data_IF_786578002697
#
_entry.id   IF_786578002697
#
_cell.length_a   1.000
_cell.length_b   1.000
_cell.length_c   1.000
_cell.angle_alpha   90.00
_cell.angle_beta   90.00
_cell.angle_gamma   90.00
#
_symmetry.space_group_name_H-M   'P 1'
#
loop_
_entity.id
_entity.type
_entity.pdbx_description
1 polymer ?
#
# COMPACT_ATOMS: atom_id res chain seq x y z
N UNK A 1 -48.55 -70.57 -6.40
CA UNK A 1 -47.42 -70.40 -6.51
C UNK A 1 -47.30 -69.05 -6.40
N UNK A 2 -46.16 -68.56 -5.74
CA UNK A 2 -45.85 -66.65 -6.47
C UNK A 2 -44.56 -66.40 -7.05
N UNK A 3 -45.09 -65.41 -7.61
CA UNK A 3 -43.90 -64.81 -8.93
C UNK A 3 -43.87 -63.20 -7.97
N UNK A 4 -43.09 -63.16 -7.39
CA UNK A 4 -42.26 -61.99 -6.72
C UNK A 4 -41.78 -61.31 -7.79
N UNK A 5 -42.73 -59.57 -7.65
CA UNK A 5 -41.80 -58.50 -8.51
C UNK A 5 -41.24 -57.86 -8.12
N UNK A 6 -40.32 -58.03 -9.16
CA UNK A 6 -39.17 -56.92 -8.35
C UNK A 6 -39.26 -55.40 -8.86
N UNK A 7 -39.20 -54.27 -8.22
CA UNK A 7 -39.62 -53.30 -8.85
C UNK A 7 -37.77 -52.66 -8.39
N UNK A 8 -37.57 -52.56 -9.67
CA UNK A 8 -36.05 -51.48 -9.80
C UNK A 8 -36.61 -49.60 -9.29
N UNK A 9 -36.08 -49.39 -8.48
CA UNK A 9 -35.98 -48.60 -8.33
C UNK A 9 -35.12 -47.60 -9.30
N UNK A 10 -35.52 -46.58 -9.93
CA UNK A 10 -34.71 -45.45 -10.29
C UNK A 10 -34.08 -44.03 -9.52
N UNK A 11 -33.09 -44.42 -9.54
CA UNK A 11 -32.49 -43.22 -8.99
C UNK A 11 -32.04 -41.93 -9.68
N UNK A 12 -32.76 -40.62 -9.16
CA UNK A 12 -32.47 -39.39 -10.55
C UNK A 12 -30.97 -39.03 -10.19
N UNK A 13 -30.38 -38.98 -10.87
CA UNK A 13 -28.94 -38.61 -10.86
C UNK A 13 -29.21 -37.02 -10.96
N UNK A 14 -28.88 -36.22 -9.94
CA UNK A 14 -29.41 -34.64 -9.77
C UNK A 14 -27.68 -34.12 -10.57
N UNK A 15 -27.93 -33.46 -11.39
CA UNK A 15 -26.75 -33.04 -12.20
C UNK A 15 -26.53 -31.67 -11.16
N UNK A 16 -26.10 -31.61 -10.67
CA UNK A 16 -25.04 -30.36 -9.74
C UNK A 16 -24.55 -29.67 -10.90
N UNK A 17 -25.17 -28.37 -11.58
CA UNK A 17 -24.83 -27.77 -12.11
C UNK A 17 -23.76 -26.64 -11.11
N UNK A 18 -22.35 -26.72 -11.38
CA UNK A 18 -21.55 -25.78 -10.58
C UNK A 18 -21.42 -24.72 -11.35
N UNK A 19 -22.46 -23.63 -10.79
CA UNK A 19 -21.74 -21.90 -11.41
C UNK A 19 -19.81 -21.82 -11.37
N UNK A 20 -19.56 -21.76 -12.88
CA UNK A 20 -18.59 -20.66 -11.61
C UNK A 20 -18.43 -19.84 -11.06
N UNK A 21 -17.56 -20.00 -9.97
CA UNK A 21 -17.83 -18.71 -8.91
C UNK A 21 -16.59 -18.00 -9.50
N UNK A 22 -16.92 -17.05 -10.39
CA UNK A 22 -16.31 -15.53 -10.50
C UNK A 22 -15.57 -14.89 -9.20
N UNK A 23 -13.99 -15.44 -9.03
CA UNK A 23 -13.72 -14.99 -8.13
C UNK A 23 -13.42 -12.87 -8.31
N UNK A 24 -14.05 -12.87 -7.26
CA UNK A 24 -13.93 -10.96 -6.84
C UNK A 24 -12.40 -10.98 -6.68
N UNK A 25 -11.12 -10.39 -7.68
CA UNK A 25 -10.24 -9.92 -7.28
C UNK A 25 -9.77 -8.68 -6.52
N UNK A 26 -8.62 -8.90 -5.39
CA UNK A 26 -8.30 -7.57 -4.24
C UNK A 26 -7.39 -6.78 -5.08
N UNK A 27 -7.72 -5.23 -5.04
CA UNK A 27 -7.21 -4.23 -5.21
C UNK A 27 -6.41 -3.80 -4.61
N UNK A 28 -6.09 -4.65 -3.26
CA UNK A 28 -5.08 -4.12 -2.34
C UNK A 28 -3.34 -3.20 -2.98
N UNK A 29 -2.91 -2.62 -2.73
CA UNK A 29 -2.08 -2.10 -3.69
C UNK A 29 -1.16 -0.76 -2.93
N UNK A 30 -1.80 -0.35 -1.68
CA UNK A 30 -1.45 0.34 -0.95
C UNK A 30 -0.33 1.09 0.10
N UNK A 31 0.26 -0.31 0.20
CA UNK A 31 1.34 -0.73 1.13
C UNK A 31 2.60 0.06 0.50
N UNK A 32 3.01 -0.28 -0.42
CA UNK A 32 4.05 0.43 -1.52
C UNK A 32 4.30 1.87 -0.81
N UNK A 33 3.40 2.88 -0.89
CA UNK A 33 3.26 4.11 -0.42
C UNK A 33 3.53 4.13 1.26
N UNK A 34 3.95 3.51 2.01
CA UNK A 34 3.24 3.44 3.38
C UNK A 34 4.57 3.40 4.16
N UNK A 35 5.88 3.21 3.48
CA UNK A 35 7.17 3.72 3.70
C UNK A 35 7.56 4.80 3.97
N UNK A 36 8.24 5.04 4.74
CA UNK A 36 9.59 6.60 4.50
C UNK A 36 9.83 6.61 3.70
N UNK A 37 9.65 7.45 3.15
CA UNK A 37 10.75 8.12 2.06
C UNK A 37 12.08 8.96 2.98
N UNK A 38 12.98 9.11 2.18
CA UNK A 38 14.16 9.75 2.42
C UNK A 38 13.63 11.24 3.44
N UNK A 39 12.89 11.71 2.89
CA UNK A 39 12.35 13.02 2.94
C UNK A 39 11.53 12.91 4.38
N UNK A 40 10.87 12.17 4.86
CA UNK A 40 10.23 11.86 5.97
C UNK A 40 11.22 11.67 7.21
N UNK A 41 12.53 11.09 6.99
CA UNK A 41 13.29 11.19 8.40
C UNK A 41 13.73 12.02 8.96
N UNK A 42 13.47 12.24 10.49
CA UNK A 42 13.82 13.25 10.97
C UNK A 42 15.90 13.81 11.15
N UNK A 43 15.71 14.64 10.50
CA UNK A 43 17.21 15.67 10.40
C UNK A 43 17.53 16.16 12.04
N UNK A 44 16.58 16.89 12.52
CA UNK A 44 16.67 17.37 13.83
C UNK A 44 15.52 17.52 14.64
N UNK A 45 15.33 17.98 15.86
CA UNK A 45 14.23 18.45 16.65
C UNK A 45 13.76 19.75 16.03
N UNK A 46 12.40 19.84 16.09
CA UNK A 46 11.52 20.46 15.69
C UNK A 46 10.28 19.70 14.75
N UNK A 47 9.63 20.37 14.17
CA UNK A 47 8.72 20.09 13.38
C UNK A 47 8.57 20.23 11.78
N UNK A 48 7.53 18.77 11.03
CA UNK A 48 7.87 19.08 9.98
C UNK A 48 5.98 19.07 9.54
N UNK A 49 5.76 19.42 8.15
CA UNK A 49 4.33 19.12 7.52
C UNK A 49 5.00 18.87 6.20
N UNK A 50 3.64 18.10 5.57
CA UNK A 50 4.26 17.22 4.25
C UNK A 50 2.72 16.99 3.54
N UNK A 51 2.38 17.34 2.28
CA UNK A 51 1.55 16.76 1.54
C UNK A 51 1.91 16.20 0.71
N UNK A 52 1.52 14.77 0.54
CA UNK A 52 1.88 14.00 -0.35
C UNK A 52 0.86 13.47 -1.49
N UNK A 53 1.10 12.92 -2.64
CA UNK A 53 0.35 12.63 -3.82
C UNK A 53 0.98 11.38 -4.24
N UNK A 54 0.21 10.38 -4.75
CA UNK A 54 0.67 9.36 -5.19
C UNK A 54 -0.16 8.44 -6.55
N UNK A 55 -0.11 7.74 -7.60
CA UNK A 55 -0.86 7.72 -8.34
C UNK A 55 -0.07 5.87 -8.22
N UNK A 56 -1.55 5.47 -8.97
CA UNK A 56 -1.67 4.07 -8.83
C UNK A 56 -2.67 4.08 -9.91
N UNK A 57 -2.37 3.12 -11.29
CA UNK A 57 -3.22 2.64 -12.48
C UNK A 57 -3.01 0.71 -12.23
N UNK A 58 -3.91 0.54 -11.62
CA UNK A 58 -4.30 -1.36 -11.38
C UNK A 58 -5.06 -1.52 -12.83
N UNK A 59 -4.29 -2.05 -13.59
CA UNK A 59 -5.11 -2.03 -14.97
C UNK A 59 -4.87 -3.45 -15.93
N UNK A 60 -3.67 -4.10 -14.77
CA UNK A 60 -3.35 -5.51 -15.35
C UNK A 60 -3.66 -6.93 -14.68
N UNK A 61 -4.33 -7.62 -15.29
CA UNK A 61 -4.59 -8.78 -14.62
C UNK A 61 -2.97 -9.95 -14.14
N UNK A 62 -2.93 -10.59 -13.25
CA UNK A 62 -2.12 -11.18 -12.95
C UNK A 62 -2.30 -12.29 -11.91
N UNK A 63 -1.66 -13.16 -11.90
CA UNK A 63 -1.80 -14.54 -11.65
C UNK A 63 0.02 -15.56 -11.15
N UNK A 64 0.17 -15.64 -10.32
CA UNK A 64 1.26 -15.59 -9.76
C UNK A 64 2.55 -14.86 -10.25
N UNK A 65 3.03 -15.12 -10.87
CA UNK A 65 4.63 -14.24 -10.85
C UNK A 65 4.30 -14.25 -12.72
N UNK A 66 3.15 -14.35 -13.75
CA UNK A 66 2.59 -13.74 -14.87
C UNK A 66 1.49 -13.11 -14.81
N UNK A 67 1.16 -12.53 -16.33
CA UNK A 67 0.04 -11.93 -16.70
C UNK A 67 -0.54 -13.18 -16.83
N UNK A 68 -2.04 -12.64 -16.59
CA UNK A 68 -3.20 -13.46 -16.84
C UNK A 68 -4.21 -13.21 -17.57
N UNK A 69 -5.32 -13.36 -18.66
CA UNK A 69 -6.36 -12.88 -19.20
C UNK A 69 -7.12 -12.23 -18.27
N UNK A 70 -7.48 -11.04 -18.72
CA UNK A 70 -8.53 -10.17 -18.55
C UNK A 70 -9.74 -10.64 -18.02
N UNK A 71 -10.11 -11.62 -18.69
CA UNK A 71 -11.72 -12.23 -18.55
C UNK A 71 -11.44 -13.53 -17.44
N UNK A 72 -10.86 -13.68 -16.66
CA UNK A 72 -10.71 -14.50 -15.34
C UNK A 72 -10.95 -13.47 -14.38
N UNK A 73 -10.79 -12.67 -14.37
CA UNK A 73 -11.18 -10.78 -13.63
C UNK A 73 -12.69 -10.63 -13.74
N UNK A 74 -12.87 -10.20 -12.78
CA UNK A 74 -14.52 -9.40 -13.25
C UNK A 74 -14.08 -7.75 -13.11
N UNK A 75 -13.13 -7.67 -12.20
CA UNK A 75 -12.42 -6.09 -12.11
C UNK A 75 -11.22 -5.95 -13.25
N UNK A 76 -11.80 -4.69 -13.86
CA UNK A 76 -11.05 -4.31 -15.29
C UNK A 76 -9.63 -3.46 -15.14
N UNK A 77 -9.84 -2.79 -13.87
CA UNK A 77 -9.64 -1.02 -13.63
C UNK A 77 -9.46 -0.67 -12.17
N UNK A 78 -8.31 -0.16 -11.71
CA UNK A 78 -8.14 0.37 -9.89
C UNK A 78 -7.48 1.26 -10.22
N UNK A 79 -7.85 2.45 -10.62
CA UNK A 79 -7.16 3.63 -10.62
C UNK A 79 -7.51 4.88 -8.97
N UNK A 80 -6.66 4.87 -8.23
CA UNK A 80 -6.23 5.76 -7.41
C UNK A 80 -5.28 7.28 -7.57
N UNK A 81 -5.91 8.13 -7.19
CA UNK A 81 -4.65 9.48 -7.11
C UNK A 81 -5.09 9.43 -5.16
N UNK A 82 -3.86 9.16 -4.43
CA UNK A 82 -4.08 9.06 -3.05
C UNK A 82 -3.13 10.47 -2.46
N UNK A 83 -4.15 11.73 -1.56
CA UNK A 83 -3.64 12.58 -0.96
C UNK A 83 -2.98 12.02 0.38
N UNK A 84 -1.82 12.47 0.69
CA UNK A 84 -1.90 12.67 1.88
C UNK A 84 -1.33 14.04 2.47
N UNK A 85 -1.49 14.63 3.81
CA UNK A 85 -1.49 15.43 4.25
C UNK A 85 -0.66 15.06 5.56
N UNK A 86 0.27 15.21 6.09
CA UNK A 86 0.84 14.70 7.49
C UNK A 86 1.68 15.92 8.28
N UNK A 87 1.93 15.89 9.39
CA UNK A 87 2.55 16.53 10.18
C UNK A 87 3.40 15.45 10.93
N UNK A 88 4.68 15.65 11.35
CA UNK A 88 5.94 15.07 12.44
C UNK A 88 6.31 16.04 13.40
N UNK A 89 6.12 15.82 14.29
CA UNK A 89 6.86 16.82 15.60
C UNK A 89 7.97 15.92 16.58
N UNK A 90 9.07 16.06 16.51
CA UNK A 90 9.80 15.41 17.66
C UNK A 90 9.63 16.99 18.88
N UNK A 91 9.42 16.10 19.48
CA UNK A 91 9.77 17.01 21.22
C UNK A 91 10.91 17.47 21.78
N UNK A 92 11.76 16.32 21.29
CA UNK A 92 13.15 16.53 21.61
C UNK A 92 13.66 15.87 20.81
N UNK A 93 15.00 14.74 20.89
CA UNK A 93 16.15 14.41 20.08
C UNK A 93 15.67 12.96 19.95
N UNK A 94 14.35 12.33 21.01
CA UNK A 94 14.78 10.69 21.00
C UNK A 94 13.16 10.43 20.89
N UNK A 95 12.36 11.36 20.81
CA UNK A 95 10.43 11.40 21.13
C UNK A 95 10.27 12.28 20.43
N UNK A 96 8.90 11.79 19.43
CA UNK A 96 7.84 12.80 18.62
C UNK A 96 6.57 11.52 18.15
N UNK A 97 6.07 12.17 17.68
CA UNK A 97 5.17 12.43 16.98
C UNK A 97 4.79 12.05 15.55
N UNK A 98 3.95 11.30 14.60
CA UNK A 98 3.71 11.16 13.48
C UNK A 98 2.40 11.39 13.50
N UNK A 99 1.59 12.50 12.35
CA UNK A 99 -0.40 12.37 11.84
C UNK A 99 0.10 12.38 10.98
N UNK A 100 -0.79 11.44 10.37
CA UNK A 100 -1.29 11.08 8.46
C UNK A 100 -2.94 11.38 8.34
N UNK A 101 -3.22 12.01 7.36
CA UNK A 101 -4.83 11.94 6.79
C UNK A 101 -4.70 11.60 5.59
N UNK A 102 -4.89 10.68 5.24
CA UNK A 102 -5.28 10.37 3.87
C UNK A 102 -6.27 10.81 3.40
N UNK A 103 -6.61 11.45 1.92
CA UNK A 103 -7.88 11.72 0.91
C UNK A 103 -7.49 11.06 0.00
N UNK A 104 -8.51 9.59 -0.40
CA UNK A 104 -8.45 9.32 -2.00
C UNK A 104 -9.72 9.24 -2.95
N UNK A 105 -9.09 9.39 -3.81
CA UNK A 105 -10.40 9.67 -5.39
C UNK A 105 -9.76 8.13 -6.46
N UNK A 106 -10.56 7.29 -6.18
CA UNK A 106 -10.49 5.98 -6.74
C UNK A 106 -11.72 6.06 -8.02
N UNK A 107 -11.16 5.62 -8.99
CA UNK A 107 -12.03 5.00 -10.17
C UNK A 107 -11.81 3.56 -10.52
N UNK A 108 -12.99 3.01 -9.65
CA UNK A 108 -13.02 0.69 -10.30
C UNK A 108 -14.49 0.96 -11.20
N UNK A 109 -13.40 -0.02 -12.29
CA UNK A 109 -13.81 -0.17 -13.26
C UNK A 109 -14.19 -2.15 -12.88
N UNK A 110 -15.58 -2.93 -13.17
CA UNK A 110 -15.57 -4.22 -12.70
C UNK A 110 -16.32 -4.44 -13.77
N UNK A 111 -17.27 -6.06 -13.73
CA UNK A 111 -17.98 -6.74 -14.87
C UNK A 111 -18.85 -6.95 -13.60
N UNK A 112 -20.50 -6.05 -14.18
CA UNK A 112 -21.57 -6.60 -13.21
C UNK A 112 -22.04 -7.79 -13.23
N UNK A 113 -22.68 -8.17 -12.28
CA UNK A 113 -23.64 -9.80 -12.96
C UNK A 113 -23.99 -10.07 -14.38
N UNK A 114 -24.92 -8.86 -14.88
CA UNK A 114 -25.31 -8.50 -16.18
C UNK A 114 -24.38 -8.67 -17.24
N UNK A 115 -22.79 -9.02 -17.08
CA UNK A 115 -21.56 -8.96 -18.35
C UNK A 115 -21.62 -7.88 -18.46
N UNK A 116 -22.44 -6.25 -18.15
CA UNK A 116 -22.02 -5.09 -18.79
C UNK A 116 -20.72 -4.52 -17.61
N UNK A 117 -19.66 -3.59 -18.49
CA UNK A 117 -18.59 -3.44 -17.64
C UNK A 117 -19.11 -2.21 -17.54
N UNK A 118 -19.14 -1.65 -16.29
CA UNK A 118 -19.56 -0.66 -15.54
C UNK A 118 -18.18 0.12 -14.95
N UNK A 119 -18.01 1.60 -14.82
CA UNK A 119 -17.82 2.24 -14.23
C UNK A 119 -17.99 3.21 -12.51
N UNK A 120 -17.41 2.91 -11.65
CA UNK A 120 -17.82 3.90 -10.63
C UNK A 120 -16.23 4.94 -10.00
N UNK A 121 -16.70 5.74 -9.47
CA UNK A 121 -15.92 6.41 -8.95
C UNK A 121 -16.08 7.68 -7.42
N UNK A 122 -15.80 7.40 -6.64
CA UNK A 122 -15.59 7.47 -5.22
C UNK A 122 -14.61 8.52 -4.88
N UNK A 123 -14.29 9.26 -4.42
CA UNK A 123 -13.50 10.18 -3.12
C UNK A 123 -13.97 10.40 -1.83
N UNK A 124 -12.99 10.04 -0.77
CA UNK A 124 -13.38 10.27 0.82
C UNK A 124 -11.84 9.90 1.24
N UNK A 125 -12.40 10.64 2.80
CA UNK A 125 -10.88 10.49 3.30
C UNK A 125 -11.01 8.87 3.85
N UNK A 126 -9.58 8.75 3.83
CA UNK A 126 -8.88 7.16 4.64
C UNK A 126 -9.13 6.90 6.02
N UNK A 127 -8.09 6.11 5.86
CA UNK A 127 -7.49 5.73 6.97
C UNK A 127 -6.52 6.22 8.19
N UNK A 128 -6.70 7.53 8.95
CA UNK A 128 -6.17 8.13 9.70
C UNK A 128 -4.75 7.45 10.84
N UNK A 129 -3.96 7.78 10.15
CA UNK A 129 -2.58 6.90 11.26
C UNK A 129 -1.64 7.66 12.14
N UNK A 130 -1.87 7.56 13.04
CA UNK A 130 -0.63 7.90 14.49
C UNK A 130 0.38 7.10 14.96
N UNK A 131 1.31 7.81 15.05
CA UNK A 131 2.52 6.96 15.24
C UNK A 131 3.39 7.81 16.19
N UNK A 132 3.90 7.60 17.06
CA UNK A 132 4.78 7.67 18.19
C UNK A 132 6.15 7.57 17.34
N UNK A 133 7.33 7.95 17.55
CA UNK A 133 8.65 8.04 17.31
C UNK A 133 9.75 8.01 18.57
N UNK A 134 10.18 6.89 18.22
CA UNK A 134 11.36 7.01 18.90
C UNK A 134 12.81 7.11 18.75
N UNK A 135 13.64 8.00 18.28
CA UNK A 135 14.96 8.41 17.74
C UNK A 135 16.32 8.37 18.83
N UNK A 136 16.17 7.76 19.87
CA UNK A 136 16.75 7.99 20.66
C UNK A 136 18.16 6.91 20.91
N UNK A 137 18.06 5.83 19.86
CA UNK A 137 19.01 4.90 19.19
C UNK A 137 20.50 5.16 19.18
N UNK A 138 20.15 6.15 18.38
CA UNK A 138 21.51 6.98 17.81
C UNK A 138 21.56 8.31 18.32
N UNK A 139 22.68 9.14 18.29
CA UNK A 139 23.20 10.43 18.85
C UNK A 139 22.35 11.38 17.52
N UNK A 140 22.71 10.98 15.83
CA UNK A 140 22.20 11.52 14.78
C UNK A 140 21.19 11.08 14.49
N UNK A 141 20.26 10.97 14.84
CA UNK A 141 18.83 10.61 14.62
C UNK A 141 19.15 9.46 13.40
N UNK A 142 20.16 8.76 12.63
CA UNK A 142 19.85 8.14 11.86
C UNK A 142 19.10 6.34 12.41
N UNK A 143 19.19 6.58 13.44
CA UNK A 143 18.44 5.30 13.03
C UNK A 143 16.82 5.31 14.57
N UNK A 144 15.86 5.03 14.17
CA UNK A 144 14.63 5.11 14.47
C UNK A 144 13.68 3.90 14.63
N UNK A 145 12.43 4.10 15.41
CA UNK A 145 11.18 3.05 16.01
C UNK A 145 9.78 4.10 15.88
N UNK A 146 8.92 3.51 15.30
CA UNK A 146 8.14 3.93 15.24
C UNK A 146 6.72 2.90 16.12
N UNK A 147 6.31 3.36 16.78
CA UNK A 147 4.62 2.36 16.80
C UNK A 147 3.72 3.34 16.68
N UNK A 148 2.69 2.59 16.26
CA UNK A 148 1.24 3.70 15.61
C UNK A 148 0.23 2.78 15.50
N UNK A 149 -1.21 3.51 15.61
CA UNK A 149 -2.56 2.86 15.03
C UNK A 149 -2.84 3.05 13.81
N UNK A 150 -3.32 2.66 12.79
CA UNK A 150 -4.61 3.44 11.70
C UNK A 150 -5.68 2.74 12.81
N UNK A 151 -6.72 4.07 12.32
CA UNK A 151 -8.07 4.16 13.03
C UNK A 151 -8.96 3.92 11.77
N UNK A 152 -9.78 3.32 12.02
CA UNK A 152 -11.03 3.19 10.94
C UNK A 152 -11.90 4.52 10.60
N UNK A 153 -11.23 5.08 9.90
CA UNK A 153 -11.52 7.06 9.87
C UNK A 153 -12.72 6.89 8.20
N UNK A 154 -12.28 5.73 7.58
CA UNK A 154 -11.78 5.91 6.42
C UNK A 154 -13.41 5.57 6.18
N UNK A 155 -13.82 5.94 4.76
CA UNK A 155 -15.10 5.29 4.02
C UNK A 155 -15.20 4.12 3.47
N UNK A 156 -15.45 2.98 4.05
CA UNK A 156 -15.33 1.65 4.20
C UNK A 156 -17.23 0.90 3.64
N UNK A 157 -17.83 1.95 3.36
CA UNK A 157 -19.19 1.44 3.03
C UNK A 157 -20.00 1.90 2.14
N UNK A 158 -18.97 2.19 1.21
CA UNK A 158 -19.76 2.83 -0.41
C UNK A 158 -20.12 1.82 -1.32
N UNK A 159 -21.70 1.71 -1.67
CA UNK A 159 -22.35 0.51 -2.06
C UNK A 159 -21.75 -0.45 -3.63
N UNK A 160 -20.65 0.65 -4.30
CA UNK A 160 -20.45 0.04 -5.30
C UNK A 160 -19.02 -0.45 -5.56
N UNK A 161 -17.96 -0.41 -4.40
CA UNK A 161 -16.82 -0.89 -3.95
C UNK A 161 -17.10 -2.12 -4.10
N UNK A 162 -16.31 -3.14 -3.83
CA UNK A 162 -15.75 -4.31 -2.98
C UNK A 162 -15.45 -4.38 -1.68
N UNK A 163 -15.32 -4.95 -0.74
CA UNK A 163 -14.54 -4.71 0.35
C UNK A 163 -13.22 -4.54 0.50
N UNK A 164 -12.44 -4.66 -0.70
CA UNK A 164 -11.00 -4.94 -0.89
C UNK A 164 -10.76 -3.61 -1.41
N UNK A 165 -11.67 -3.06 -2.22
CA UNK A 165 -11.39 -1.58 -3.09
C UNK A 165 -11.80 -0.20 -2.63
N UNK A 166 -12.28 -0.61 -1.51
CA UNK A 166 -13.17 0.33 -0.51
C UNK A 166 -12.13 1.68 -0.18
N UNK A 167 -12.41 2.44 0.18
CA UNK A 167 -10.80 3.97 0.39
C UNK A 167 -10.68 3.51 2.07
N UNK A 168 -11.69 3.12 2.96
CA UNK A 168 -11.19 2.96 4.32
C UNK A 168 -11.27 1.63 4.16
N UNK A 169 -10.57 1.15 5.30
CA UNK A 169 -10.70 -0.63 5.24
C UNK A 169 -11.34 -1.17 6.25
N UNK A 170 -11.99 0.24 7.45
CA UNK A 170 -13.08 -0.30 8.44
C UNK A 170 -12.12 -1.32 9.51
N UNK A 171 -10.96 -1.27 9.38
CA UNK A 171 -10.19 -1.82 10.59
C UNK A 171 -9.64 -0.66 11.44
N UNK A 172 -9.23 -1.25 13.07
CA UNK A 172 -8.11 -0.81 13.19
C UNK A 172 -6.64 -1.71 13.53
N UNK A 173 -5.56 -0.77 12.82
CA UNK A 173 -4.35 -1.91 12.56
C UNK A 173 -3.27 -1.09 13.67
N UNK A 174 -2.81 -2.09 13.85
CA UNK A 174 -1.07 -1.71 14.94
C UNK A 174 0.29 -2.25 13.80
N UNK A 175 0.86 -0.41 13.81
CA UNK A 175 1.69 -0.17 12.86
C UNK A 175 3.45 -0.34 14.08
N UNK A 176 3.81 -1.34 13.14
CA UNK A 176 5.63 -1.36 13.82
C UNK A 176 5.95 -0.90 12.80
N UNK A 177 7.15 0.02 12.64
CA UNK A 177 7.96 0.83 11.99
C UNK A 177 9.83 0.74 12.77
N UNK A 178 10.82 0.57 11.55
CA UNK A 178 12.15 1.14 11.52
C UNK A 178 12.44 1.61 10.59
N UNK A 179 13.63 2.87 10.96
CA UNK A 179 14.80 3.17 10.11
C UNK A 179 15.99 2.99 10.14
N UNK A 180 17.09 3.30 9.29
CA UNK A 180 18.24 3.37 9.37
C UNK A 180 18.80 4.13 8.41
N UNK A 181 19.85 5.19 8.39
CA UNK A 181 20.58 5.76 7.53
C UNK A 181 21.55 5.66 7.77
N UNK A 182 22.66 5.65 6.40
CA UNK A 182 24.04 4.97 6.76
C UNK A 182 25.11 6.40 6.05
N UNK A 183 26.24 6.28 6.26
CA UNK A 183 27.41 6.56 5.03
C UNK A 183 27.60 5.44 4.29
N UNK A 184 27.10 5.35 3.03
CA UNK A 184 28.11 4.27 2.00
C UNK A 184 29.19 4.67 1.62
N UNK A 185 29.71 5.84 1.35
CA UNK A 185 31.38 6.31 1.45
C UNK A 185 32.18 6.81 2.49
N UNK A 186 33.34 6.27 2.24
CA UNK A 186 34.13 7.21 3.42
C UNK A 186 34.00 9.07 3.27
N UNK A 187 33.98 9.25 1.83
CA UNK A 187 33.64 10.62 2.07
C UNK A 187 32.50 11.18 2.21
N UNK A 188 31.86 10.58 2.48
CA UNK A 188 30.13 11.20 2.48
C UNK A 188 29.73 11.19 1.33
N UNK A 189 29.77 11.15 0.28
CA UNK A 189 29.04 11.43 -1.18
C UNK A 189 27.92 10.38 -1.06
N UNK A 190 27.93 9.32 -0.73
CA UNK A 190 26.85 8.46 -1.20
C UNK A 190 25.64 8.10 0.35
N UNK A 191 25.42 8.29 0.61
CA UNK A 191 25.00 7.23 1.60
C UNK A 191 23.58 6.11 1.27
N UNK A 192 23.61 5.84 2.02
CA UNK A 192 22.17 4.45 2.47
C UNK A 192 21.09 5.02 3.32
N UNK A 193 19.62 4.11 2.72
CA UNK A 193 18.90 3.85 3.92
C UNK A 193 18.02 2.81 3.73
N UNK A 194 17.17 2.75 4.83
CA UNK A 194 16.23 1.49 4.63
C UNK A 194 15.12 1.87 6.29
N UNK A 195 14.13 1.68 5.46
CA UNK A 195 12.82 1.54 6.00
C UNK A 195 12.14 0.08 5.96
N UNK A 196 11.52 -0.30 6.98
CA UNK A 196 10.12 -0.87 7.18
C UNK A 196 9.25 -0.72 7.92
N UNK A 197 8.03 -1.15 7.53
CA UNK A 197 6.78 -1.34 8.35
C UNK A 197 6.25 -1.91 8.27
N UNK A 198 5.63 -2.74 9.38
CA UNK A 198 4.62 -3.65 9.53
C UNK A 198 3.13 -3.80 10.06
N UNK A 199 2.03 -3.64 9.49
CA UNK A 199 0.71 -3.19 9.69
C UNK A 199 0.05 -4.72 9.60
N UNK A 200 -0.77 -4.50 11.28
CA UNK A 200 -1.37 -5.68 11.80
C UNK A 200 -2.71 -5.39 11.74
N UNK A 201 -3.79 -5.76 11.16
CA UNK A 201 -4.90 -5.22 11.79
C UNK A 201 -5.60 -5.74 13.12
N UNK A 202 -5.82 -5.47 14.06
CA UNK A 202 -6.20 -6.01 15.39
C UNK A 202 -7.59 -6.17 15.68
N UNK A 203 -8.68 -5.24 15.33
CA UNK A 203 -9.52 -5.18 15.29
C UNK A 203 -10.18 -4.83 13.66
N UNK A 204 -11.48 -5.39 13.49
CA UNK A 204 -12.27 -5.37 12.09
C UNK A 204 -13.60 -5.94 12.05
N UNK A 205 -13.91 -5.68 11.13
CA UNK A 205 -15.72 -5.83 10.45
C UNK A 205 -15.39 -7.19 10.75
N UNK A 206 -16.65 -8.07 11.34
CA UNK A 206 -16.75 -9.63 11.10
C UNK A 206 -16.66 -10.18 9.06
N UNK A 207 -17.02 -9.36 9.28
CA UNK A 207 -17.32 -9.26 6.89
C UNK A 207 -16.18 -9.28 6.22
N UNK A 208 -15.04 -8.46 6.67
CA UNK A 208 -13.98 -8.35 6.02
C UNK A 208 -12.83 -8.05 6.92
N UNK A 209 -11.62 -8.67 7.35
CA UNK A 209 -10.36 -8.35 7.57
C UNK A 209 -9.25 -8.22 6.94
N UNK A 210 -8.32 -6.97 6.24
CA UNK A 210 -6.99 -6.98 5.67
C UNK A 210 -6.39 -7.83 5.88
N UNK A 211 -5.56 -8.13 4.97
CA UNK A 211 -4.35 -8.78 5.38
C UNK A 211 -3.19 -8.30 6.03
N UNK A 212 -2.46 -8.84 7.05
CA UNK A 212 -1.62 -8.22 7.57
C UNK A 212 -0.65 -7.83 6.45
N UNK A 213 0.31 -6.64 6.60
CA UNK A 213 1.18 -6.49 5.49
C UNK A 213 2.38 -5.67 6.23
N UNK A 214 3.44 -5.56 4.89
CA UNK A 214 4.96 -5.89 5.83
C UNK A 214 4.98 -5.17 4.40
N UNK A 215 5.94 -3.55 4.69
CA UNK A 215 6.41 -2.95 3.59
C UNK A 215 8.00 -2.55 4.04
N UNK A 216 8.68 -2.54 2.98
CA UNK A 216 10.16 -1.83 3.17
C UNK A 216 10.50 -0.97 1.91
N UNK A 217 11.35 -0.75 2.45
CA UNK A 217 12.53 0.27 1.13
C UNK A 217 13.97 0.24 1.49
N UNK A 218 14.83 0.03 0.93
CA UNK A 218 16.43 0.21 0.61
C UNK A 218 16.41 1.40 -0.37
N UNK A 219 17.30 2.23 -0.31
CA UNK A 219 17.99 3.06 -1.40
C UNK A 219 19.48 3.25 -0.67
N UNK A 220 19.88 4.19 -1.78
CA UNK A 220 21.27 4.76 -1.64
C UNK A 220 20.77 5.82 -2.79
N UNK A 221 21.47 7.60 -1.52
CA UNK A 221 21.80 8.70 -2.38
C UNK A 221 22.94 9.21 -2.41
N UNK A 222 23.17 10.20 -3.35
CA UNK A 222 24.29 10.51 -3.95
C UNK A 222 24.04 11.98 -3.00
N UNK A 223 25.01 12.67 -2.30
CA UNK A 223 24.66 14.09 -1.33
C UNK A 223 24.51 15.25 -1.47
N UNK A 224 24.21 15.31 -3.62
CA UNK A 224 23.77 16.05 -4.30
C UNK A 224 24.73 17.19 -4.83
N UNK A 225 23.93 18.04 -5.34
CA UNK A 225 24.37 18.84 -6.14
C UNK A 225 24.23 20.28 -5.52
N UNK A 226 25.00 20.86 -5.08
CA UNK A 226 24.64 22.06 -4.67
C UNK A 226 24.63 22.95 -5.91
N UNK A 227 23.36 23.46 -6.14
CA UNK A 227 22.65 24.65 -7.66
C UNK A 227 23.04 26.13 -6.91
N UNK A 228 22.99 26.44 -5.44
CA UNK A 228 23.19 27.51 -4.99
C UNK A 228 23.78 27.13 -3.17
N UNK A 229 23.70 27.97 -2.35
CA UNK A 229 24.22 27.76 -0.73
C UNK A 229 22.84 27.24 -0.30
N UNK A 230 21.59 27.47 -0.89
CA UNK A 230 20.16 27.03 -0.23
C UNK A 230 19.38 26.36 -0.71
N UNK A 231 20.30 25.36 -1.90
CA UNK A 231 19.73 24.86 -2.64
C UNK A 231 20.65 23.35 -3.28
N UNK A 232 19.70 22.63 -2.89
CA UNK A 232 20.98 21.00 -3.03
C UNK A 232 19.74 20.00 -3.94
N UNK A 233 20.19 19.08 -5.00
CA UNK A 233 19.19 18.33 -5.51
C UNK A 233 19.98 17.18 -5.36
N UNK A 234 19.60 16.51 -4.76
CA UNK A 234 20.13 15.11 -4.57
C UNK A 234 18.98 13.62 -5.58
N UNK A 235 20.02 13.45 -6.41
CA UNK A 235 19.33 11.57 -7.29
C UNK A 235 19.68 10.81 -6.01
N UNK A 236 18.61 9.73 -5.88
CA UNK A 236 18.60 8.49 -5.24
C UNK A 236 17.70 7.41 -6.31
N UNK A 237 18.33 6.12 -6.06
CA UNK A 237 17.55 4.85 -6.40
C UNK A 237 17.34 3.84 -5.15
N UNK A 238 15.85 3.38 -5.27
CA UNK A 238 15.59 2.79 -3.83
C UNK A 238 15.07 0.77 -4.64
N UNK A 239 15.03 0.55 -3.99
CA UNK A 239 14.15 -0.87 -4.25
C UNK A 239 13.07 -0.71 -3.19
N UNK A 240 11.87 -0.84 -3.34
CA UNK A 240 10.70 -1.11 -2.29
C UNK A 240 9.93 -2.17 -2.50
N UNK A 241 9.59 -2.72 -1.27
CA UNK A 241 9.01 -4.11 -1.60
C UNK A 241 7.85 -4.01 -0.54
N UNK A 242 6.67 -4.85 -0.87
CA UNK A 242 5.52 -5.31 0.02
C UNK A 242 5.35 -6.91 0.06
N UNK A 243 5.12 -7.31 0.89
CA UNK A 243 4.20 -8.13 1.28
C UNK A 243 2.77 -8.34 2.15
N UNK A 244 2.07 -8.34 1.50
CA UNK A 244 0.46 -8.89 2.09
C UNK A 244 0.19 -10.11 2.14
N UNK A 245 -0.09 -10.26 3.43
CA UNK A 245 -1.08 -11.93 3.49
C UNK A 245 -2.68 -11.71 2.85
N UNK A 246 -3.08 -13.04 2.92
CA UNK A 246 -4.53 -13.02 2.14
C UNK A 246 -5.61 -12.27 3.45
N UNK A 247 -6.57 -12.02 2.40
CA UNK A 247 -7.71 -11.43 3.31
C UNK A 247 -8.76 -12.39 4.30
N UNK A 248 -9.21 -12.02 4.83
CA UNK A 248 -10.68 -13.14 5.96
C UNK A 248 -11.91 -12.10 5.60
N UNK A 249 -12.63 -13.87 6.31
CA UNK A 249 -13.87 -12.73 6.79
C UNK A 249 -14.82 -12.93 5.65
N UNK A 250 -16.52 -12.90 5.82
CA UNK A 250 -17.52 -13.77 5.21
C UNK A 250 -17.04 -13.01 3.72
N UNK A 251 -16.50 -12.00 3.35
CA UNK A 251 -16.60 -11.13 2.27
C UNK A 251 -14.82 -10.93 1.54
N UNK A 252 -14.10 -11.81 2.42
CA UNK A 252 -12.91 -11.86 1.83
C UNK A 252 -12.40 -12.60 1.19
N UNK A 253 -11.85 -11.88 -0.48
CA UNK A 253 -11.49 -13.09 -1.19
C UNK A 253 -9.95 -13.81 -0.77
N UNK A 254 -9.67 -14.97 0.13
CA UNK A 254 -8.71 -15.40 0.61
C UNK A 254 -8.14 -16.09 -0.44
N UNK A 255 -9.25 -16.40 -1.75
CA UNK A 255 -8.29 -16.90 -3.56
C UNK A 255 -7.26 -16.17 -4.08
N UNK A 256 -7.80 -14.92 -3.84
CA UNK A 256 -7.11 -13.90 -4.93
C UNK A 256 -6.90 -12.82 -4.33
N UNK A 257 -6.20 -12.91 -3.03
CA UNK A 257 -5.97 -12.16 -2.23
C UNK A 257 -4.83 -12.46 -1.78
N UNK A 258 -3.57 -11.07 -1.18
CA UNK A 258 -2.23 -11.43 -0.80
C UNK A 258 -1.27 -11.74 -2.17
N UNK A 259 -0.41 -10.60 -1.95
CA UNK A 259 0.60 -10.72 -2.64
C UNK A 259 2.55 -10.55 -2.37
N UNK A 260 3.32 -10.28 -3.33
CA UNK A 260 4.52 -10.03 -3.11
C UNK A 260 5.18 -9.36 -4.08
N UNK A 261 5.32 -8.18 -4.00
CA UNK A 261 5.75 -6.95 -4.84
C UNK A 261 7.34 -6.68 -4.57
N UNK A 262 7.82 -6.01 -5.88
CA UNK A 262 8.97 -5.53 -5.54
C UNK A 262 9.05 -4.11 -6.63
N UNK A 263 9.52 -3.25 -6.28
CA UNK A 263 10.06 -2.02 -7.46
C UNK A 263 11.33 -1.56 -7.05
N UNK A 264 11.65 -1.47 -8.55
CA UNK A 264 12.86 -0.12 -8.58
C UNK A 264 12.48 0.96 -8.76
N UNK A 265 12.77 2.08 -7.90
CA UNK A 265 12.34 3.63 -8.12
C UNK A 265 13.38 4.23 -8.01
N UNK A 266 13.95 5.29 -8.88
CA UNK A 266 14.71 5.48 -9.26
C UNK A 266 14.03 7.64 -8.63
N UNK A 267 14.75 8.26 -8.52
CA UNK A 267 13.60 9.43 -7.40
C UNK A 267 15.17 10.39 -7.30
N UNK A 268 14.31 12.00 -6.77
CA UNK A 268 15.03 12.95 -6.83
C UNK A 268 14.35 13.59 -5.65
N UNK A 269 15.39 14.09 -4.78
CA UNK A 269 14.72 15.21 -3.41
C UNK A 269 15.28 16.67 -3.84
N UNK A 270 14.92 17.86 -3.74
CA UNK A 270 15.08 19.24 -3.63
C UNK A 270 15.17 19.53 -2.37
N UNK A 271 15.97 19.93 -1.90
CA UNK A 271 16.30 21.06 -0.68
C UNK A 271 16.52 22.05 -1.51
N UNK A 272 14.97 23.43 -0.66
CA UNK A 272 15.27 24.62 -1.08
C UNK A 272 15.02 25.29 0.16
N UNK A 273 16.04 25.88 1.59
CA UNK A 273 15.84 25.93 2.52
C UNK A 273 14.90 25.48 3.27
N UNK A 274 14.15 25.82 3.80
CA UNK A 274 12.80 24.94 4.72
C UNK A 274 12.29 23.91 3.86
N UNK A 275 12.32 24.44 2.64
CA UNK A 275 10.92 23.55 1.92
C UNK A 275 11.75 22.15 1.50
N UNK A 276 11.09 20.88 0.87
CA UNK A 276 12.06 19.47 0.10
C UNK A 276 10.80 19.34 -0.13
N UNK A 277 11.31 18.94 -1.68
CA UNK A 277 10.54 18.28 -2.49
C UNK A 277 10.96 17.14 -3.31
N UNK A 278 9.91 15.69 -3.22
CA UNK A 278 10.62 14.61 -3.43
C UNK A 278 10.00 14.37 -4.37
N UNK A 279 10.18 13.53 -5.70
CA UNK A 279 9.75 12.84 -6.74
C UNK A 279 10.16 11.67 -6.71
N UNK A 280 9.55 9.88 -6.96
CA UNK A 280 10.27 8.84 -7.87
C UNK A 280 8.79 8.33 -8.82
N UNK A 281 9.65 7.65 -9.79
CA UNK A 281 9.20 6.65 -10.33
C UNK A 281 8.91 5.09 -9.78
N UNK A 282 8.41 4.48 -9.70
CA UNK A 282 8.42 2.99 -8.95
C UNK A 282 8.22 1.86 -10.33
N UNK A 283 8.89 1.36 -10.83
CA UNK A 283 8.90 0.19 -11.92
C UNK A 283 8.61 -1.34 -11.17
N UNK A 284 7.64 -1.68 -11.29
CA UNK A 284 7.42 -2.90 -10.70
C UNK A 284 8.67 -4.07 -11.70
N UNK A 285 9.34 -4.83 -10.61
CA UNK A 285 10.54 -5.66 -11.36
C UNK A 285 9.94 -7.03 -10.77
N UNK A 286 9.14 -7.48 -9.87
CA UNK A 286 8.87 -8.46 -9.60
C UNK A 286 7.18 -8.64 -9.27
N UNK A 287 6.39 -9.14 -9.41
CA UNK A 287 5.01 -9.32 -8.47
C UNK A 287 4.31 -10.72 -8.49
N UNK A 288 4.21 -11.06 -7.38
CA UNK A 288 3.58 -12.67 -7.57
C UNK A 288 2.51 -12.63 -6.31
N UNK A 289 1.51 -12.88 -7.05
CA UNK A 289 -0.24 -12.94 -6.35
C UNK A 289 -0.85 -14.26 -6.26
N UNK A 290 -1.59 -14.26 -5.30
CA UNK A 290 -2.52 -15.66 -4.99
C UNK A 290 -3.37 -15.03 -5.87
N UNK A 291 -4.16 -16.15 -6.81
CA UNK A 291 -4.94 -15.96 -7.58
C UNK A 291 -4.93 -14.82 -8.81
N UNK A 292 -6.25 -14.38 -9.21
CA UNK A 292 -6.19 -12.83 -10.00
C UNK A 292 -6.02 -12.24 -9.54
N UNK A 293 -5.50 -10.99 -9.57
CA UNK A 293 -5.52 -9.80 -9.14
C UNK A 293 -5.09 -8.45 -10.21
N UNK A 294 -5.84 -7.32 -9.90
CA UNK A 294 -5.09 -6.39 -10.41
C UNK A 294 -3.71 -6.06 -10.39
N UNK A 295 -2.97 -5.83 -11.10
CA UNK A 295 -1.61 -4.92 -10.69
C UNK A 295 -1.46 -3.59 -11.49
N UNK A 296 -0.55 -2.92 -11.05
CA UNK A 296 0.04 -1.42 -11.44
C UNK A 296 1.77 -1.79 -11.77
N UNK A 297 1.88 -1.46 -12.97
CA UNK A 297 3.42 -2.15 -13.55
C UNK A 297 4.41 -0.36 -12.85
N UNK A 298 3.35 0.61 -12.70
CA UNK A 298 4.04 1.78 -12.54
C UNK A 298 3.50 2.73 -11.59
N UNK A 299 4.69 3.08 -10.78
CA UNK A 299 3.52 4.27 -9.58
C UNK A 299 4.64 5.33 -9.87
N UNK A 300 3.74 6.60 -8.94
CA UNK A 300 4.43 7.90 -9.36
C UNK A 300 4.34 8.23 -7.78
N UNK A 301 5.06 9.20 -7.11
CA UNK A 301 5.11 9.41 -6.23
C UNK A 301 5.77 11.31 -6.13
N UNK A 302 5.07 12.06 -5.60
CA UNK A 302 5.16 13.02 -5.39
C UNK A 302 5.09 13.89 -3.69
N UNK A 303 6.06 14.53 -3.52
CA UNK A 303 5.58 15.03 -2.14
C UNK A 303 6.79 16.95 -2.06
N UNK A 304 6.04 17.01 -1.09
CA UNK A 304 6.18 18.86 -0.58
C UNK A 304 6.25 18.50 0.91
N UNK A 305 7.22 19.11 1.85
CA UNK A 305 7.55 18.92 3.04
C UNK A 305 8.15 20.26 3.61
N UNK A 306 7.51 20.94 4.51
CA UNK A 306 8.22 21.88 5.09
C UNK A 306 8.30 21.82 6.56
N UNK A 307 9.49 22.34 6.99
CA UNK A 307 10.38 22.35 8.02
C UNK A 307 9.80 23.79 8.67
N UNK A 308 9.96 23.31 10.06
CA UNK A 308 10.09 24.30 11.30
C UNK A 308 10.77 24.23 12.71
#
# INVERSE_FOLDING_TARGET
>A
MNLKNRLMGAVPLALVCASPVVGTACACGCGVFDVATSEMFPTASGGMVFLGQDFMDQNQNWSGTSSAPADDNSDKRIRTNFWTLGGQYLFDRSWGVQVEVPYWERLFRTTADSGAVEDFTHGALGDVRLKALYTGLSPDLSTGLSLGVKLPTGDSTYPNFDPDTEIGTGSTDLLLGAYHLGPLSSDNRFSWFASAQWQQPIAHKASYRPGAELDAVSGAYYAGWSLSPTVRLTPLLQVKGTYRRHDGGTLGDAANSGYTRLFLAPGLELDAGRMRWYADVSQAVYSNTSGNQLIARTLFKLSVAVGF
#
